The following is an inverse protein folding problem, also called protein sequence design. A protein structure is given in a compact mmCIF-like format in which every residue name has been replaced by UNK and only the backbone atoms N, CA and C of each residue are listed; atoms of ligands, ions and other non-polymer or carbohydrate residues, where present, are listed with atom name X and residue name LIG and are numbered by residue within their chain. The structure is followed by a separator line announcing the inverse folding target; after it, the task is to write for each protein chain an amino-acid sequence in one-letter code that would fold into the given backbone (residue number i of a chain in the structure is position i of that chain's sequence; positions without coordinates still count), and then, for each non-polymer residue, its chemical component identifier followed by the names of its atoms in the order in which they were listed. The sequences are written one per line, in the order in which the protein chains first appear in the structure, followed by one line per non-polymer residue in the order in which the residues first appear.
data_IF_044229912760
#
_entry.id   IF_044229912760
#
_cell.length_a   1.000
_cell.length_b   1.000
_cell.length_c   1.000
_cell.angle_alpha   90.00
_cell.angle_beta   90.00
_cell.angle_gamma   90.00
#
_symmetry.space_group_name_H-M   'P 1'
#
loop_
_entity.id
_entity.type
_entity.pdbx_description
1 polymer ?
2 polymer ?
3 non-polymer ?
4 non-polymer ?
5 non-polymer ?
6 water ?
#
# COMPACT_ATOMS: atom_id res chain seq x y z
N UNK A 1 21.75 -5.66 -8.28
CA UNK A 1 21.91 -4.49 -7.35
C UNK A 1 22.81 -3.41 -7.95
N UNK A 2 22.19 -2.54 -8.76
CA UNK A 2 22.90 -1.38 -9.28
C UNK A 2 23.46 -0.51 -8.15
N UNK A 3 22.81 -0.54 -6.99
CA UNK A 3 23.17 0.33 -5.88
C UNK A 3 24.12 -0.34 -4.90
N UNK A 4 24.62 -1.53 -5.26
CA UNK A 4 25.44 -2.30 -4.35
C UNK A 4 26.73 -1.62 -3.97
N UNK A 5 27.20 -0.66 -4.75
CA UNK A 5 28.44 0.02 -4.40
C UNK A 5 28.22 1.30 -3.57
N UNK A 6 26.98 1.70 -3.28
CA UNK A 6 26.74 2.88 -2.46
C UNK A 6 26.44 2.50 -1.02
N UNK A 7 26.98 3.29 -0.09
CA UNK A 7 26.75 3.05 1.33
C UNK A 7 25.26 3.07 1.64
N UNK A 8 24.84 2.21 2.58
CA UNK A 8 23.46 2.22 3.04
C UNK A 8 23.02 3.62 3.47
N UNK A 9 23.86 4.31 4.27
CA UNK A 9 23.46 5.62 4.77
C UNK A 9 23.31 6.64 3.63
N UNK A 10 24.15 6.53 2.59
CA UNK A 10 24.06 7.45 1.46
C UNK A 10 22.80 7.20 0.65
N UNK A 11 22.41 5.93 0.51
CA UNK A 11 21.17 5.59 -0.19
C UNK A 11 19.96 6.20 0.52
N UNK A 12 19.91 6.06 1.84
CA UNK A 12 18.83 6.64 2.63
C UNK A 12 18.83 8.16 2.48
N UNK A 13 20.00 8.80 2.64
CA UNK A 13 20.08 10.25 2.46
C UNK A 13 19.58 10.67 1.07
N UNK A 14 20.01 9.95 0.03
CA UNK A 14 19.58 10.27 -1.33
C UNK A 14 18.10 9.97 -1.56
N UNK A 15 17.54 8.93 -0.92
CA UNK A 15 16.09 8.75 -0.97
C UNK A 15 15.37 9.98 -0.42
N UNK A 16 15.88 10.55 0.67
CA UNK A 16 15.21 11.70 1.26
C UNK A 16 15.31 12.92 0.34
N UNK A 17 16.47 13.10 -0.29
CA UNK A 17 16.65 14.17 -1.27
C UNK A 17 15.74 13.98 -2.48
N UNK A 18 15.65 12.74 -2.99
CA UNK A 18 14.79 12.47 -4.13
C UNK A 18 13.35 12.78 -3.79
N UNK A 19 12.91 12.45 -2.57
CA UNK A 19 11.56 12.84 -2.16
C UNK A 19 11.38 14.35 -2.23
N UNK A 20 12.36 15.11 -1.74
CA UNK A 20 12.25 16.57 -1.79
C UNK A 20 12.18 17.09 -3.22
N UNK A 21 12.87 16.43 -4.15
CA UNK A 21 12.90 16.79 -5.56
C UNK A 21 11.73 16.18 -6.33
N UNK A 22 10.84 15.46 -5.65
CA UNK A 22 9.74 14.74 -6.30
C UNK A 22 10.24 13.82 -7.42
N UNK A 23 11.36 13.14 -7.15
CA UNK A 23 11.93 12.19 -8.08
C UNK A 23 11.65 10.79 -7.54
N UNK A 24 10.40 10.33 -7.69
CA UNK A 24 10.02 9.12 -6.94
C UNK A 24 10.58 7.82 -7.51
N UNK A 25 10.83 7.75 -8.82
CA UNK A 25 11.50 6.58 -9.37
C UNK A 25 12.90 6.41 -8.76
N UNK A 26 13.64 7.53 -8.68
CA UNK A 26 14.94 7.53 -8.00
C UNK A 26 14.79 7.14 -6.54
N UNK A 27 13.83 7.74 -5.86
CA UNK A 27 13.60 7.44 -4.44
C UNK A 27 13.42 5.94 -4.23
N UNK A 28 12.61 5.29 -5.08
CA UNK A 28 12.37 3.86 -4.95
C UNK A 28 13.63 3.04 -5.24
N UNK A 29 14.39 3.43 -6.27
CA UNK A 29 15.62 2.70 -6.57
C UNK A 29 16.61 2.81 -5.41
N UNK A 30 16.72 4.01 -4.80
CA UNK A 30 17.58 4.17 -3.63
C UNK A 30 17.11 3.30 -2.46
N UNK A 31 15.81 3.34 -2.16
CA UNK A 31 15.30 2.50 -1.07
C UNK A 31 15.41 1.00 -1.38
N UNK A 32 15.20 0.57 -2.64
CA UNK A 32 15.46 -0.83 -2.98
C UNK A 32 16.91 -1.18 -2.68
N UNK A 33 17.84 -0.31 -3.08
CA UNK A 33 19.24 -0.51 -2.75
C UNK A 33 19.47 -0.67 -1.25
N UNK A 34 18.82 0.18 -0.44
CA UNK A 34 18.98 0.11 1.01
C UNK A 34 18.46 -1.22 1.54
N UNK A 35 17.27 -1.62 1.11
CA UNK A 35 16.73 -2.92 1.53
C UNK A 35 17.73 -4.03 1.23
N UNK A 36 18.31 -4.01 0.03
CA UNK A 36 19.18 -5.09 -0.41
C UNK A 36 20.51 -5.13 0.35
N UNK A 37 20.81 -4.13 1.19
CA UNK A 37 21.94 -4.24 2.10
C UNK A 37 21.73 -5.32 3.15
N UNK A 38 20.48 -5.76 3.34
CA UNK A 38 20.19 -6.91 4.17
C UNK A 38 19.92 -6.59 5.62
N UNK A 39 20.14 -5.35 6.05
CA UNK A 39 19.78 -4.94 7.39
C UNK A 39 18.28 -4.62 7.48
N UNK A 40 17.70 -4.85 8.66
CA UNK A 40 16.32 -4.44 8.91
C UNK A 40 16.17 -2.92 8.75
N UNK A 41 14.95 -2.48 8.43
CA UNK A 41 14.68 -1.06 8.25
C UNK A 41 14.10 -0.47 9.53
N UNK A 42 14.49 0.75 9.81
CA UNK A 42 13.88 1.53 10.87
C UNK A 42 12.47 2.00 10.48
N UNK A 43 11.75 2.59 11.42
CA UNK A 43 10.40 3.11 11.16
C UNK A 43 10.47 4.11 10.02
N UNK A 44 11.35 5.10 10.09
CA UNK A 44 11.44 6.13 9.06
C UNK A 44 11.79 5.52 7.71
N UNK A 45 12.69 4.55 7.72
CA UNK A 45 13.12 3.89 6.48
C UNK A 45 12.00 3.08 5.83
N UNK A 46 11.19 2.40 6.63
CA UNK A 46 10.03 1.70 6.09
C UNK A 46 9.10 2.67 5.42
N UNK A 47 8.90 3.82 6.04
CA UNK A 47 7.98 4.78 5.44
C UNK A 47 8.57 5.37 4.17
N UNK A 48 9.89 5.54 4.11
CA UNK A 48 10.51 6.03 2.87
C UNK A 48 10.31 5.01 1.75
N UNK A 49 10.53 3.74 2.07
CA UNK A 49 10.29 2.67 1.10
C UNK A 49 8.87 2.71 0.59
N UNK A 50 7.90 2.80 1.52
CA UNK A 50 6.49 2.77 1.13
C UNK A 50 6.10 4.00 0.32
N UNK A 51 6.50 5.19 0.76
CA UNK A 51 6.15 6.41 0.01
C UNK A 51 6.69 6.36 -1.41
N UNK A 52 7.91 5.88 -1.56
CA UNK A 52 8.54 5.88 -2.87
C UNK A 52 7.74 5.02 -3.84
N UNK A 53 7.49 3.77 -3.47
CA UNK A 53 6.81 2.86 -4.38
C UNK A 53 5.34 3.22 -4.51
N UNK A 54 4.72 3.77 -3.47
CA UNK A 54 3.33 4.22 -3.58
C UNK A 54 3.22 5.29 -4.65
N UNK A 55 4.20 6.20 -4.70
CA UNK A 55 4.15 7.24 -5.71
C UNK A 55 4.40 6.68 -7.10
N UNK A 56 5.38 5.78 -7.25
CA UNK A 56 5.66 5.19 -8.56
C UNK A 56 4.44 4.42 -9.05
N UNK A 57 3.93 3.49 -8.25
CA UNK A 57 2.83 2.68 -8.71
C UNK A 57 1.57 3.53 -8.88
N UNK A 58 1.40 4.57 -8.07
CA UNK A 58 0.25 5.44 -8.24
C UNK A 58 0.18 6.09 -9.60
N UNK A 59 1.32 6.56 -10.10
CA UNK A 59 1.37 7.09 -11.45
C UNK A 59 1.01 6.04 -12.52
N UNK A 60 1.49 4.81 -12.35
CA UNK A 60 1.16 3.74 -13.27
C UNK A 60 -0.31 3.37 -13.20
N UNK A 61 -0.89 3.31 -12.00
CA UNK A 61 -2.31 2.99 -11.85
C UNK A 61 -3.20 4.03 -12.51
N UNK A 62 -2.87 5.31 -12.32
CA UNK A 62 -3.62 6.37 -12.95
C UNK A 62 -3.53 6.29 -14.47
N UNK A 63 -2.34 6.06 -15.01
CA UNK A 63 -2.20 5.88 -16.46
C UNK A 63 -2.98 4.68 -16.96
N UNK A 64 -2.87 3.54 -16.25
CA UNK A 64 -3.58 2.34 -16.69
C UNK A 64 -5.08 2.59 -16.75
N UNK A 65 -5.62 3.36 -15.79
CA UNK A 65 -7.07 3.58 -15.76
C UNK A 65 -7.51 4.49 -16.90
N UNK A 66 -6.70 5.51 -17.21
CA UNK A 66 -6.96 6.36 -18.36
C UNK A 66 -7.02 5.53 -19.63
N UNK A 67 -6.01 4.67 -19.82
CA UNK A 67 -5.90 3.89 -21.05
C UNK A 67 -6.97 2.79 -21.12
N UNK A 68 -7.23 2.13 -19.99
CA UNK A 68 -8.30 1.14 -19.92
C UNK A 68 -9.64 1.78 -20.27
N UNK A 69 -9.87 3.00 -19.80
CA UNK A 69 -11.12 3.66 -20.13
C UNK A 69 -11.22 3.93 -21.63
N UNK A 70 -10.15 4.43 -22.23
CA UNK A 70 -10.14 4.67 -23.66
C UNK A 70 -10.34 3.37 -24.41
N UNK A 71 -9.66 2.31 -23.98
CA UNK A 71 -9.79 1.01 -24.61
C UNK A 71 -11.25 0.57 -24.61
N UNK A 72 -11.92 0.72 -23.46
CA UNK A 72 -13.33 0.34 -23.35
C UNK A 72 -14.22 1.19 -24.25
N UNK A 73 -14.00 2.51 -24.28
CA UNK A 73 -14.80 3.36 -25.15
C UNK A 73 -14.76 2.88 -26.60
N UNK A 74 -13.59 2.47 -27.08
CA UNK A 74 -13.46 2.07 -28.47
C UNK A 74 -13.88 0.63 -28.73
N UNK A 75 -14.60 0.01 -27.79
CA UNK A 75 -14.98 -1.39 -27.89
C UNK A 75 -16.48 -1.62 -27.76
N UNK A 76 -17.27 -0.63 -27.36
CA UNK A 76 -18.67 -0.85 -26.99
C UNK A 76 -19.55 -1.09 -28.22
N UNK A 83 -7.76 0.32 -34.17
CA UNK A 83 -6.41 -0.20 -34.20
C UNK A 83 -5.95 -0.83 -32.90
N UNK A 84 -4.85 -1.60 -32.96
CA UNK A 84 -4.36 -2.28 -31.75
C UNK A 84 -3.65 -1.35 -30.78
N UNK A 85 -3.51 -0.06 -31.10
CA UNK A 85 -2.58 0.80 -30.38
C UNK A 85 -2.99 1.02 -28.92
N UNK A 86 -4.27 1.29 -28.65
CA UNK A 86 -4.65 1.54 -27.25
C UNK A 86 -4.38 0.30 -26.42
N UNK A 87 -4.82 -0.87 -26.92
CA UNK A 87 -4.60 -2.11 -26.21
C UNK A 87 -3.13 -2.36 -26.01
N UNK A 88 -2.32 -2.17 -27.05
CA UNK A 88 -0.89 -2.40 -26.94
C UNK A 88 -0.27 -1.52 -25.86
N UNK A 89 -0.65 -0.25 -25.84
CA UNK A 89 -0.02 0.67 -24.91
C UNK A 89 -0.53 0.43 -23.49
N UNK A 90 -1.83 0.11 -23.35
CA UNK A 90 -2.34 -0.31 -22.04
C UNK A 90 -1.60 -1.54 -21.52
N UNK A 91 -1.34 -2.52 -22.38
CA UNK A 91 -0.56 -3.69 -22.00
C UNK A 91 0.85 -3.31 -21.55
N UNK A 92 1.50 -2.38 -22.25
CA UNK A 92 2.83 -1.91 -21.88
C UNK A 92 2.83 -1.34 -20.46
N UNK A 93 1.92 -0.41 -20.19
CA UNK A 93 1.83 0.19 -18.88
C UNK A 93 1.49 -0.87 -17.84
N UNK A 94 0.52 -1.74 -18.16
CA UNK A 94 0.15 -2.84 -17.28
C UNK A 94 1.36 -3.71 -16.93
N UNK A 95 2.18 -4.02 -17.92
CA UNK A 95 3.36 -4.84 -17.66
C UNK A 95 4.35 -4.12 -16.75
N UNK A 96 4.52 -2.81 -16.94
CA UNK A 96 5.43 -2.06 -16.10
C UNK A 96 4.92 -1.99 -14.67
N UNK A 97 3.62 -1.78 -14.49
CA UNK A 97 3.00 -1.81 -13.17
C UNK A 97 3.21 -3.16 -12.47
N UNK A 98 2.95 -4.26 -13.19
CA UNK A 98 3.16 -5.58 -12.62
C UNK A 98 4.61 -5.81 -12.23
N UNK A 99 5.56 -5.28 -13.01
CA UNK A 99 6.95 -5.45 -12.63
C UNK A 99 7.31 -4.69 -11.37
N UNK A 100 6.73 -3.49 -11.20
CA UNK A 100 6.93 -2.75 -9.95
C UNK A 100 6.32 -3.51 -8.78
N UNK A 101 5.10 -4.01 -8.95
CA UNK A 101 4.48 -4.75 -7.85
C UNK A 101 5.30 -5.98 -7.51
N UNK A 102 5.78 -6.68 -8.54
CA UNK A 102 6.60 -7.87 -8.33
C UNK A 102 7.90 -7.53 -7.61
N UNK A 103 8.49 -6.37 -7.92
CA UNK A 103 9.71 -5.95 -7.25
C UNK A 103 9.47 -5.69 -5.77
N UNK A 104 8.37 -5.03 -5.44
CA UNK A 104 8.06 -4.73 -4.04
C UNK A 104 7.79 -6.02 -3.29
N UNK A 105 6.97 -6.89 -3.88
CA UNK A 105 6.68 -8.18 -3.25
C UNK A 105 7.93 -9.02 -3.06
N UNK A 106 8.89 -8.92 -3.98
CA UNK A 106 10.15 -9.62 -3.81
C UNK A 106 10.99 -9.11 -2.67
N UNK A 107 10.99 -7.79 -2.44
CA UNK A 107 11.68 -7.24 -1.29
C UNK A 107 11.05 -7.73 0.01
N UNK A 108 9.72 -7.75 0.05
CA UNK A 108 9.00 -8.18 1.25
C UNK A 108 9.27 -9.66 1.52
N UNK A 109 9.32 -10.45 0.46
CA UNK A 109 9.56 -11.87 0.61
C UNK A 109 11.03 -12.20 0.87
N UNK A 110 11.94 -11.35 0.41
CA UNK A 110 13.38 -11.59 0.49
C UNK A 110 14.12 -10.34 0.99
N UNK A 111 14.08 -10.05 2.29
CA UNK A 111 13.60 -10.91 3.37
C UNK A 111 13.00 -10.08 4.50
N UNK A 112 12.31 -9.00 4.12
CA UNK A 112 11.81 -8.05 5.10
C UNK A 112 10.80 -8.71 6.07
N UNK A 113 9.84 -9.44 5.53
CA UNK A 113 8.78 -9.98 6.39
C UNK A 113 9.37 -11.01 7.37
N UNK A 114 10.12 -11.98 6.86
CA UNK A 114 10.62 -13.03 7.73
C UNK A 114 11.50 -12.50 8.85
N UNK A 115 12.20 -11.38 8.64
CA UNK A 115 13.03 -10.83 9.70
C UNK A 115 12.30 -9.83 10.59
N UNK A 116 11.03 -9.50 10.30
CA UNK A 116 10.28 -8.51 11.08
C UNK A 116 9.64 -9.21 12.27
N UNK A 117 10.19 -8.98 13.46
CA UNK A 117 9.66 -9.58 14.67
C UNK A 117 8.76 -8.66 15.46
N UNK A 118 8.97 -7.35 15.38
CA UNK A 118 8.12 -6.42 16.11
C UNK A 118 6.81 -6.23 15.37
N UNK A 119 5.75 -5.99 16.14
CA UNK A 119 4.44 -5.82 15.51
C UNK A 119 4.43 -4.65 14.53
N UNK A 120 5.04 -3.52 14.89
CA UNK A 120 5.02 -2.34 14.03
C UNK A 120 5.69 -2.59 12.69
N UNK A 121 6.77 -3.38 12.67
CA UNK A 121 7.37 -3.71 11.38
C UNK A 121 6.59 -4.81 10.67
N UNK A 122 6.17 -5.86 11.39
CA UNK A 122 5.55 -6.99 10.69
C UNK A 122 4.21 -6.60 10.09
N UNK A 123 3.40 -5.85 10.85
CA UNK A 123 2.13 -5.37 10.33
C UNK A 123 2.36 -4.42 9.15
N UNK A 124 3.36 -3.53 9.24
CA UNK A 124 3.65 -2.60 8.14
C UNK A 124 3.92 -3.36 6.84
N UNK A 125 4.80 -4.36 6.89
CA UNK A 125 5.18 -5.11 5.69
C UNK A 125 4.03 -5.97 5.17
N UNK A 126 3.24 -6.58 6.07
CA UNK A 126 2.12 -7.41 5.60
C UNK A 126 1.04 -6.56 4.95
N UNK A 127 0.78 -5.38 5.51
CA UNK A 127 -0.07 -4.39 4.85
C UNK A 127 0.42 -4.10 3.44
N UNK A 128 1.72 -3.81 3.30
CA UNK A 128 2.30 -3.55 2.00
C UNK A 128 2.06 -4.74 1.06
N UNK A 129 2.28 -5.96 1.54
CA UNK A 129 2.07 -7.13 0.69
C UNK A 129 0.63 -7.19 0.20
N UNK A 130 -0.32 -6.91 1.10
CA UNK A 130 -1.71 -6.83 0.70
C UNK A 130 -1.94 -5.75 -0.35
N UNK A 131 -1.36 -4.58 -0.13
CA UNK A 131 -1.52 -3.46 -1.07
C UNK A 131 -1.01 -3.82 -2.46
N UNK A 132 0.18 -4.44 -2.54
CA UNK A 132 0.76 -4.64 -3.87
C UNK A 132 0.10 -5.83 -4.58
N UNK A 133 -0.39 -6.84 -3.84
CA UNK A 133 -1.30 -7.81 -4.45
C UNK A 133 -2.61 -7.16 -4.87
N UNK A 134 -3.13 -6.22 -4.08
CA UNK A 134 -4.33 -5.51 -4.53
C UNK A 134 -4.07 -4.77 -5.86
N UNK A 135 -2.94 -4.08 -6.00
CA UNK A 135 -2.68 -3.39 -7.27
C UNK A 135 -2.58 -4.37 -8.43
N UNK A 136 -1.97 -5.54 -8.19
CA UNK A 136 -1.99 -6.57 -9.22
C UNK A 136 -3.42 -7.02 -9.52
N UNK A 137 -4.24 -7.17 -8.49
CA UNK A 137 -5.63 -7.61 -8.69
C UNK A 137 -6.42 -6.62 -9.52
N UNK A 138 -6.13 -5.32 -9.39
CA UNK A 138 -6.87 -4.30 -10.13
C UNK A 138 -6.74 -4.47 -11.64
N UNK A 139 -5.64 -5.05 -12.11
CA UNK A 139 -5.38 -5.22 -13.54
C UNK A 139 -5.50 -6.65 -13.99
N UNK A 140 -5.83 -7.57 -13.09
CA UNK A 140 -5.83 -8.99 -13.40
C UNK A 140 -7.16 -9.40 -14.00
N UNK A 141 -7.13 -10.50 -14.76
CA UNK A 141 -8.34 -11.14 -15.26
C UNK A 141 -8.43 -12.63 -14.91
N UNK A 142 -7.37 -13.42 -15.14
CA UNK A 142 -7.43 -14.89 -15.09
C UNK A 142 -7.11 -15.58 -13.76
N UNK A 144 -5.85 -15.48 -13.32
CA UNK A 144 -5.53 -15.83 -11.94
C UNK A 144 -5.84 -14.65 -11.03
N UNK A 145 -6.88 -13.89 -11.40
CA UNK A 145 -7.34 -12.81 -10.52
C UNK A 145 -7.76 -13.37 -9.17
N UNK A 146 -8.33 -14.59 -9.15
CA UNK A 146 -8.82 -15.17 -7.90
C UNK A 146 -7.68 -15.46 -6.95
N UNK A 147 -6.61 -16.06 -7.45
CA UNK A 147 -5.46 -16.36 -6.60
C UNK A 147 -4.76 -15.09 -6.15
N UNK A 148 -4.69 -14.08 -7.00
CA UNK A 148 -4.09 -12.81 -6.59
C UNK A 148 -4.91 -12.18 -5.47
N UNK A 149 -6.23 -12.15 -5.66
CA UNK A 149 -7.14 -11.64 -4.64
C UNK A 149 -6.95 -12.37 -3.32
N UNK A 150 -6.83 -13.68 -3.36
CA UNK A 150 -6.69 -14.41 -2.12
C UNK A 150 -5.34 -14.15 -1.47
N UNK A 151 -4.32 -13.84 -2.29
CA UNK A 151 -3.01 -13.49 -1.70
C UNK A 151 -3.09 -12.16 -0.97
N UNK A 152 -3.78 -11.18 -1.56
CA UNK A 152 -4.03 -9.93 -0.87
C UNK A 152 -4.81 -10.17 0.42
N UNK A 153 -5.93 -10.91 0.32
CA UNK A 153 -6.76 -11.13 1.50
C UNK A 153 -5.96 -11.73 2.63
N UNK A 154 -5.14 -12.73 2.32
CA UNK A 154 -4.40 -13.47 3.33
C UNK A 154 -3.38 -12.59 4.02
N UNK A 155 -2.68 -11.75 3.25
CA UNK A 155 -1.69 -10.83 3.83
C UNK A 155 -2.37 -9.82 4.72
N UNK A 156 -3.44 -9.20 4.22
CA UNK A 156 -4.18 -8.23 5.02
C UNK A 156 -4.69 -8.86 6.31
N UNK A 157 -5.22 -10.09 6.22
CA UNK A 157 -5.82 -10.72 7.40
C UNK A 157 -4.77 -11.04 8.45
N UNK A 158 -3.60 -11.53 8.02
CA UNK A 158 -2.53 -11.79 8.98
C UNK A 158 -2.10 -10.50 9.65
N UNK A 159 -2.03 -9.41 8.88
CA UNK A 159 -1.71 -8.11 9.46
C UNK A 159 -2.80 -7.67 10.44
N UNK A 160 -4.07 -7.88 10.09
CA UNK A 160 -5.17 -7.53 11.01
C UNK A 160 -5.04 -8.32 12.30
N UNK A 161 -4.80 -9.62 12.20
CA UNK A 161 -4.78 -10.45 13.41
C UNK A 161 -3.68 -9.97 14.36
N UNK A 162 -2.49 -9.67 13.82
CA UNK A 162 -1.40 -9.22 14.67
C UNK A 162 -1.71 -7.86 15.26
N UNK A 163 -2.23 -6.93 14.44
CA UNK A 163 -2.45 -5.58 14.92
C UNK A 163 -3.53 -5.54 16.00
N UNK A 164 -4.53 -6.42 15.89
CA UNK A 164 -5.56 -6.49 16.92
C UNK A 164 -5.03 -7.04 18.23
N UNK A 165 -4.05 -7.95 18.18
CA UNK A 165 -3.43 -8.44 19.40
C UNK A 165 -2.35 -7.50 19.94
N UNK A 166 -1.68 -6.70 19.10
CA UNK A 166 -0.45 -6.05 19.54
C UNK A 166 -0.46 -4.53 19.50
N UNK A 167 -1.46 -3.92 18.91
CA UNK A 167 -1.45 -2.47 18.73
C UNK A 167 -2.73 -1.87 19.26
N UNK A 168 -2.69 -0.66 19.79
CA UNK A 168 -3.93 0.04 20.14
C UNK A 168 -4.77 0.29 18.92
N UNK A 169 -6.09 0.43 19.11
CA UNK A 169 -6.97 0.69 17.97
C UNK A 169 -6.73 2.03 17.29
N UNK A 170 -5.96 2.95 17.89
CA UNK A 170 -5.63 4.21 17.23
C UNK A 170 -4.28 4.19 16.55
N UNK A 171 -3.59 3.09 16.61
CA UNK A 171 -2.26 3.03 16.01
C UNK A 171 -2.40 3.34 14.52
N UNK A 172 -1.67 4.34 13.99
CA UNK A 172 -1.86 4.72 12.58
C UNK A 172 -1.61 3.62 11.58
N UNK A 173 -0.69 2.71 11.88
CA UNK A 173 -0.45 1.58 11.00
C UNK A 173 -1.67 0.67 11.00
N UNK A 174 -2.22 0.38 12.17
CA UNK A 174 -3.43 -0.42 12.26
C UNK A 174 -4.58 0.25 11.54
N UNK A 175 -4.73 1.57 11.69
CA UNK A 175 -5.80 2.31 11.01
C UNK A 175 -5.64 2.31 9.51
N UNK A 176 -4.41 2.52 9.03
CA UNK A 176 -4.19 2.53 7.58
C UNK A 176 -4.37 1.15 6.99
N UNK A 177 -3.98 0.13 7.73
CA UNK A 177 -4.27 -1.24 7.34
C UNK A 177 -5.76 -1.45 7.16
N UNK A 178 -6.54 -1.05 8.16
CA UNK A 178 -7.97 -1.34 8.13
C UNK A 178 -8.62 -0.58 6.99
N UNK A 179 -8.19 0.66 6.79
CA UNK A 179 -8.67 1.48 5.68
C UNK A 179 -8.47 0.75 4.36
N UNK A 180 -7.24 0.35 4.09
CA UNK A 180 -6.94 -0.29 2.82
C UNK A 180 -7.64 -1.65 2.68
N UNK A 181 -7.70 -2.43 3.77
CA UNK A 181 -8.37 -3.72 3.72
C UNK A 181 -9.86 -3.53 3.42
N UNK A 182 -10.41 -2.43 3.95
CA UNK A 182 -11.81 -2.08 3.70
C UNK A 182 -12.04 -1.82 2.21
N UNK A 183 -11.15 -1.05 1.61
CA UNK A 183 -11.25 -0.76 0.18
C UNK A 183 -11.08 -2.03 -0.64
N UNK A 184 -10.13 -2.88 -0.25
CA UNK A 184 -10.01 -4.20 -0.85
C UNK A 184 -11.35 -4.92 -0.86
N UNK A 185 -11.99 -4.97 0.31
CA UNK A 185 -13.26 -5.68 0.40
C UNK A 185 -14.26 -5.07 -0.56
N UNK A 186 -14.30 -3.73 -0.62
CA UNK A 186 -15.33 -3.07 -1.41
C UNK A 186 -15.10 -3.22 -2.90
N UNK A 187 -13.88 -2.92 -3.35
CA UNK A 187 -13.57 -2.74 -4.77
C UNK A 187 -13.05 -4.01 -5.43
N UNK A 188 -12.38 -4.86 -4.69
CA UNK A 188 -11.68 -6.01 -5.25
C UNK A 188 -12.44 -7.29 -5.00
N UNK A 189 -12.85 -7.50 -3.76
CA UNK A 189 -13.52 -8.73 -3.39
C UNK A 189 -15.03 -8.63 -3.53
N UNK A 190 -15.56 -7.51 -4.01
CA UNK A 190 -17.00 -7.34 -4.18
C UNK A 190 -17.72 -7.77 -2.90
N UNK A 191 -17.27 -7.22 -1.78
CA UNK A 191 -17.87 -7.48 -0.47
C UNK A 191 -18.14 -6.13 0.19
N UNK A 192 -19.06 -5.34 -0.36
CA UNK A 192 -19.28 -4.00 0.18
C UNK A 192 -19.74 -4.00 1.63
N UNK A 193 -20.49 -4.99 2.06
CA UNK A 193 -20.94 -5.01 3.44
C UNK A 193 -19.78 -5.30 4.39
N UNK A 194 -18.88 -6.21 4.01
CA UNK A 194 -17.67 -6.40 4.82
C UNK A 194 -16.86 -5.10 4.91
N UNK A 195 -16.70 -4.40 3.78
CA UNK A 195 -15.97 -3.14 3.75
C UNK A 195 -16.58 -2.13 4.71
N UNK A 196 -17.91 -2.02 4.71
CA UNK A 196 -18.60 -1.05 5.54
C UNK A 196 -18.47 -1.42 7.02
N UNK A 197 -18.74 -2.69 7.35
CA UNK A 197 -18.57 -3.16 8.72
C UNK A 197 -17.14 -2.95 9.22
N UNK A 198 -16.16 -3.24 8.38
CA UNK A 198 -14.80 -3.08 8.87
C UNK A 198 -14.50 -1.62 9.14
N UNK A 199 -14.92 -0.73 8.23
CA UNK A 199 -14.61 0.69 8.40
C UNK A 199 -15.34 1.26 9.61
N UNK A 200 -16.58 0.85 9.84
CA UNK A 200 -17.34 1.35 10.98
C UNK A 200 -16.74 0.89 12.29
N UNK A 201 -16.49 -0.41 12.41
CA UNK A 201 -15.92 -0.97 13.64
C UNK A 201 -14.54 -0.38 13.91
N UNK A 202 -13.74 -0.22 12.87
CA UNK A 202 -12.42 0.44 13.05
C UNK A 202 -12.59 1.86 13.56
N UNK A 203 -13.43 2.66 12.90
CA UNK A 203 -13.61 4.04 13.32
C UNK A 203 -14.04 4.12 14.78
N UNK A 204 -15.04 3.31 15.15
CA UNK A 204 -15.64 3.39 16.48
C UNK A 204 -14.66 2.97 17.57
N UNK A 205 -13.89 1.90 17.36
CA UNK A 205 -12.92 1.50 18.36
C UNK A 205 -11.79 2.54 18.47
N UNK A 206 -11.43 3.18 17.36
CA UNK A 206 -10.43 4.24 17.44
C UNK A 206 -10.99 5.43 18.22
N UNK A 207 -12.21 5.86 17.89
CA UNK A 207 -12.85 6.95 18.59
C UNK A 207 -12.76 6.77 20.10
N UNK A 208 -13.04 5.56 20.58
CA UNK A 208 -13.10 5.26 22.00
C UNK A 208 -11.73 5.17 22.65
N UNK A 209 -10.65 5.19 21.86
CA UNK A 209 -9.28 5.13 22.37
C UNK A 209 -8.54 6.47 22.24
N UNK A 210 -9.16 7.48 21.62
CA UNK A 210 -8.45 8.73 21.38
C UNK A 210 -8.09 9.43 22.69
N UNK A 211 -8.89 9.22 23.73
CA UNK A 211 -8.63 9.90 25.00
C UNK A 211 -7.25 9.57 25.56
N UNK A 212 -6.60 8.50 25.06
CA UNK A 212 -5.32 8.08 25.60
C UNK A 212 -4.14 8.79 24.95
N UNK A 213 -4.39 9.53 23.86
CA UNK A 213 -3.35 10.04 22.99
C UNK A 213 -2.92 11.45 23.37
N UNK A 214 -1.63 11.71 23.14
CA UNK A 214 -1.10 13.05 23.09
C UNK A 214 -1.67 13.83 21.92
N UNK A 215 -1.53 15.15 21.99
CA UNK A 215 -2.03 16.00 20.93
C UNK A 215 -1.43 15.63 19.58
N UNK A 216 -0.17 15.17 19.56
CA UNK A 216 0.43 14.82 18.28
C UNK A 216 -0.06 13.47 17.75
N UNK A 217 -0.16 12.47 18.62
CA UNK A 217 -0.73 11.19 18.21
C UNK A 217 -2.18 11.36 17.77
N UNK A 218 -2.94 12.19 18.51
CA UNK A 218 -4.34 12.46 18.17
C UNK A 218 -4.46 12.97 16.74
N UNK A 219 -3.59 13.89 16.35
CA UNK A 219 -3.62 14.41 14.99
C UNK A 219 -3.38 13.31 13.96
N UNK A 220 -2.39 12.44 14.21
CA UNK A 220 -2.09 11.37 13.26
C UNK A 220 -3.26 10.41 13.11
N UNK A 221 -3.84 9.98 14.24
CA UNK A 221 -4.93 9.01 14.19
C UNK A 221 -6.18 9.60 13.55
N UNK A 222 -6.57 10.82 13.97
CA UNK A 222 -7.82 11.36 13.46
C UNK A 222 -7.72 11.63 11.96
N UNK A 223 -6.53 11.92 11.45
CA UNK A 223 -6.36 12.09 10.01
C UNK A 223 -6.80 10.84 9.26
N UNK A 224 -6.39 9.67 9.74
CA UNK A 224 -6.76 8.45 9.01
C UNK A 224 -8.21 8.09 9.29
N UNK A 225 -8.72 8.40 10.47
CA UNK A 225 -10.13 8.16 10.74
C UNK A 225 -11.01 8.95 9.78
N UNK A 226 -10.57 10.15 9.41
CA UNK A 226 -11.35 10.93 8.45
C UNK A 226 -11.45 10.22 7.10
N UNK A 227 -10.38 9.53 6.70
CA UNK A 227 -10.43 8.76 5.47
C UNK A 227 -11.44 7.62 5.57
N UNK A 228 -11.49 6.94 6.72
CA UNK A 228 -12.53 5.92 6.94
C UNK A 228 -13.90 6.54 6.81
N UNK A 229 -14.13 7.68 7.48
CA UNK A 229 -15.41 8.37 7.39
C UNK A 229 -15.71 8.79 5.94
N UNK A 230 -14.72 9.29 5.23
CA UNK A 230 -14.94 9.70 3.84
C UNK A 230 -15.49 8.54 3.01
N UNK A 231 -14.90 7.36 3.16
CA UNK A 231 -15.34 6.20 2.38
C UNK A 231 -16.74 5.76 2.81
N UNK A 232 -16.97 5.71 4.13
CA UNK A 232 -18.29 5.32 4.63
C UNK A 232 -19.37 6.22 4.05
N UNK A 233 -19.08 7.52 3.93
CA UNK A 233 -20.02 8.47 3.34
C UNK A 233 -20.33 8.13 1.89
N UNK A 234 -19.31 7.71 1.12
CA UNK A 234 -19.56 7.28 -0.25
C UNK A 234 -20.31 5.96 -0.30
N UNK A 235 -20.07 5.07 0.66
CA UNK A 235 -20.58 3.72 0.59
C UNK A 235 -21.99 3.56 1.17
N UNK A 236 -22.51 4.58 1.85
CA UNK A 236 -23.79 4.47 2.56
C UNK A 236 -24.64 5.72 2.39
N UNK B 2 -14.22 6.53 -10.01
CA UNK B 2 -13.65 7.24 -8.88
C UNK B 2 -13.01 6.28 -7.87
N UNK B 3 -11.95 6.74 -7.20
CA UNK B 3 -11.18 5.90 -6.28
C UNK B 3 -11.52 6.25 -4.84
N UNK B 4 -11.68 5.23 -4.02
CA UNK B 4 -11.93 5.46 -2.61
C UNK B 4 -10.61 5.76 -1.91
N UNK B 5 -10.70 6.42 -0.75
CA UNK B 5 -9.51 6.80 -0.01
C UNK B 5 -8.75 5.57 0.43
N UNK B 6 -7.46 5.49 0.11
CA UNK B 6 -6.58 4.54 0.77
C UNK B 6 -5.41 5.30 1.41
N UNK B 7 -4.64 4.58 2.21
CA UNK B 7 -3.59 5.13 3.05
C UNK B 7 -2.44 5.72 2.20
N UNK B 8 -1.89 6.83 2.66
CA UNK B 8 -0.71 7.37 2.05
C UNK B 8 -1.02 8.23 0.82
N UNK B 9 0.03 8.57 0.05
CA UNK B 9 -0.13 9.41 -1.14
C UNK B 9 -0.60 8.63 -2.37
X LIG C 1 -26.85 -4.25 3.57
X LIG D 1 -1.23 -8.09 -19.34
X LIG E 1 28.85 -0.04 4.44
X LIG F 1 3.20 0.14 -26.89
X LIG G 1 6.03 8.16 9.95
X LIG G 1 6.21 9.10 7.34
X LIG G 1 6.40 9.60 6.02
X LIG G 1 11.62 8.63 13.09
X LIG G 1 10.44 8.65 12.11
X LIG G 1 10.42 9.59 11.12
X LIG G 1 9.36 9.61 10.21
X LIG G 1 8.35 8.67 10.31
X LIG G 1 9.38 7.73 12.18
X LIG G 1 7.26 8.66 9.46
X LIG G 1 4.89 8.14 9.15
X LIG G 1 4.97 8.61 7.84
X LIG G 1 7.33 9.12 8.14
X LIG G 1 7.69 10.03 5.75
X LIG G 1 8.28 10.62 4.47
X LIG G 1 8.40 7.78 11.28
X LIG G 1 9.31 6.70 13.19
X LIG G 1 9.50 10.85 4.38
X LIG G 1 7.40 10.91 3.37
X LIG G 1 8.63 9.79 7.17
X LIG G 1 5.99 7.86 10.82
X LIG G 1 5.72 9.64 5.39
X LIG G 1 12.42 8.52 12.61
X LIG G 1 11.52 7.92 13.70
X LIG G 1 11.65 9.44 13.57
X LIG G 1 11.11 10.22 11.04
X LIG G 1 9.34 10.24 9.53
X LIG G 1 4.09 7.82 9.48
X LIG G 1 4.21 8.59 7.30
X LIG G 1 10.03 6.46 13.61
X LIG G 1 8.56 6.33 13.38
X LIG G 1 10.05 10.67 5.06
X LIG G 1 6.57 10.76 3.43
X LIG G 1 7.73 11.25 2.65
X LIG H 1 8.25 12.80 10.12
X LIG H 1 9.19 13.74 7.67
X LIG H 1 9.61 14.21 6.40
X LIG H 1 2.19 10.97 10.03
X LIG H 1 3.59 11.48 9.73
X LIG H 1 3.87 11.99 8.46
X LIG H 1 5.14 12.44 8.19
X LIG H 1 6.11 12.38 9.19
X LIG H 1 4.61 11.45 10.69
X LIG H 1 7.40 12.82 8.99
X LIG H 1 9.57 13.23 10.03
X LIG H 1 10.03 13.69 8.82
X LIG H 1 7.88 13.31 7.75
X LIG H 1 8.66 14.19 5.40
X LIG H 1 8.85 14.64 3.95
X LIG H 1 5.82 11.89 10.39
X LIG H 1 4.35 10.92 12.02
X LIG H 1 9.97 15.08 3.56
X LIG H 1 7.76 14.60 2.98
X LIG H 1 7.22 13.53 6.14
X LIG H 1 7.92 12.47 10.93
X LIG H 1 10.48 14.52 6.25
X LIG H 1 2.23 10.08 10.31
X LIG H 1 1.65 11.04 9.26
X LIG H 1 1.81 11.49 10.72
X LIG H 1 3.21 12.02 7.80
X LIG H 1 5.36 12.79 7.36
X LIG H 1 10.12 13.20 10.77
X LIG H 1 10.91 13.99 8.76
X LIG H 1 4.59 11.37 12.72
X LIG H 1 3.95 10.15 12.12
X LIG H 1 10.65 15.12 4.14
X LIG H 1 6.99 14.30 3.22
X LIG H 1 7.89 14.86 2.17
#
# INVERSE_FOLDING_TARGET
GAMGSMERASLIQKAKLAEQAERYEDMAAFMKGAVEKGEELSCEERNLLSVAYKNVVGGQRAAWRVLSSIEQKSNEEGSEEKGPEVREYREKVETELQGVCDTVLGLLDSHLIKEAGDAESRVFYLKMKGDYYRYLAEVATGDDKKRIIDSARSAYQEAMDISKKEMPPTNPIRLGLALNFSVFHYEIANSPEEAISLAKTTFDEAMADLHTLSEDSYKDSTLIMQLLRDNLTLWTADNAGEEGGEAPQEPQS
KLMFKTEGPDSD
MG MG
MG MG
MG MG
CL CL
K8W C10 C13 C17 C01 C02 C03 C04 C05 C07 C09 C11 C12 C14 C16 C18 N06 N08 N19 N20 S15 H101 H171 H011 H012 H013 H031 H041 H111 H121 H082 H081 H191 H201 H202
K8W C10 C13 C17 C01 C02 C03 C04 C05 C07 C09 C11 C12 C14 C16 C18 N06 N08 N19 N20 S15 H101 H171 H011 H012 H013 H031 H041 H111 H121 H082 H081 H191 H201 H202
#
